data_IF_277551806287
#
_entry.id   IF_277551806287
#
_cell.length_a   1.000
_cell.length_b   1.000
_cell.length_c   1.000
_cell.angle_alpha   90.00
_cell.angle_beta   90.00
_cell.angle_gamma   90.00
#
_symmetry.space_group_name_H-M   'P 1'
#
loop_
_entity.id
_entity.type
_entity.pdbx_description
1 polymer ?
#
# COMPACT_ATOMS: atom_id res chain seq x y z
N UNK A 1 20.74 6.50 8.91
CA UNK A 1 19.65 5.30 8.90
C UNK A 1 19.66 3.97 9.93
N UNK A 2 18.44 3.70 10.26
CA UNK A 2 18.12 3.03 11.78
C UNK A 2 18.00 1.84 11.04
N UNK A 3 18.18 0.83 11.75
CA UNK A 3 17.78 -0.39 11.80
C UNK A 3 16.55 -0.94 10.80
N UNK A 4 15.71 -0.20 11.63
CA UNK A 4 14.21 0.24 11.20
C UNK A 4 13.75 0.40 9.71
N UNK A 5 14.43 0.96 9.17
CA UNK A 5 14.44 1.38 7.72
C UNK A 5 14.89 0.43 7.05
N UNK A 6 16.24 -0.38 7.06
CA UNK A 6 16.58 -1.60 6.02
C UNK A 6 15.72 -2.77 6.55
N UNK A 7 14.93 -3.13 7.49
CA UNK A 7 13.92 -4.29 7.31
C UNK A 7 12.55 -3.62 6.65
N UNK A 8 12.66 -2.70 6.82
CA UNK A 8 11.22 -2.29 5.83
C UNK A 8 11.64 -2.41 4.59
N UNK A 9 12.74 -1.65 3.55
CA UNK A 9 13.18 -1.89 2.49
C UNK A 9 12.79 -3.52 2.27
N UNK A 10 13.70 -4.61 2.96
CA UNK A 10 13.63 -6.10 2.58
C UNK A 10 12.17 -6.58 2.34
N UNK A 11 11.50 -5.98 3.79
CA UNK A 11 9.59 -6.58 3.52
C UNK A 11 9.43 -5.51 2.21
N UNK A 12 9.60 -4.66 1.71
CA UNK A 12 8.93 -3.67 0.57
C UNK A 12 8.97 -4.86 -0.59
N UNK A 13 10.19 -5.66 -0.61
CA UNK A 13 10.31 -6.42 -2.14
C UNK A 13 9.42 -7.65 -1.97
N UNK A 14 9.62 -8.09 -0.73
CA UNK A 14 8.77 -9.33 -0.68
C UNK A 14 7.22 -9.29 -0.63
N UNK A 15 6.89 -9.67 -1.69
CA UNK A 15 5.53 -9.76 -2.01
C UNK A 15 4.86 -11.37 -2.26
N UNK A 16 3.59 -11.15 -1.19
CA UNK A 16 3.11 -12.62 -1.46
C UNK A 16 2.56 -12.95 -2.57
N UNK A 17 2.75 -14.48 -2.76
CA UNK A 17 2.05 -14.89 -4.27
C UNK A 17 0.41 -14.88 -4.72
N UNK A 18 0.04 -15.02 -3.10
CA UNK A 18 -1.44 -15.69 -3.10
C UNK A 18 -2.18 -13.99 -3.25
N UNK A 19 -3.50 -14.21 -4.08
CA UNK A 19 -3.98 -12.77 -3.85
C UNK A 19 -4.85 -12.14 -2.90
N UNK A 20 -5.28 -13.20 -1.76
CA UNK A 20 -5.80 -12.77 -0.96
C UNK A 20 -5.21 -12.26 0.34
N UNK A 21 -3.55 -12.88 0.05
CA UNK A 21 -2.54 -11.95 1.01
C UNK A 21 -2.60 -10.65 0.54
N UNK A 22 -2.47 -10.29 -0.27
CA UNK A 22 -1.91 -9.36 -1.43
C UNK A 22 -3.18 -7.84 -0.87
N UNK A 23 -4.16 -8.36 -1.01
CA UNK A 23 -6.03 -7.55 -0.85
C UNK A 23 -5.76 -7.55 0.56
N UNK A 24 -5.32 -8.48 1.46
CA UNK A 24 -5.62 -7.78 3.10
C UNK A 24 -4.24 -7.09 3.61
N UNK A 25 -3.61 -7.31 2.72
CA UNK A 25 -1.99 -6.11 2.97
C UNK A 25 -2.09 -4.93 2.17
N UNK A 26 -2.79 -4.67 1.24
CA UNK A 26 -3.40 -3.54 0.52
C UNK A 26 -4.45 -2.81 1.26
N UNK A 27 -5.36 -3.65 2.05
CA UNK A 27 -6.34 -3.11 2.75
C UNK A 27 -5.60 -2.56 4.14
N UNK A 28 -4.57 -3.46 5.14
CA UNK A 28 -3.81 -2.94 6.27
C UNK A 28 -3.30 -1.34 6.22
N UNK A 29 -2.89 -1.52 4.66
CA UNK A 29 -2.04 -0.13 4.72
C UNK A 29 -3.25 0.93 4.22
N UNK A 30 -4.03 0.59 3.42
CA UNK A 30 -5.69 1.84 3.45
C UNK A 30 -6.02 2.15 4.65
N UNK A 31 -5.94 1.06 5.47
CA UNK A 31 -6.29 1.69 7.04
C UNK A 31 -5.54 2.07 7.85
N UNK A 32 -4.17 1.57 7.46
CA UNK A 32 -3.46 2.84 8.15
C UNK A 32 -3.15 4.13 7.94
N UNK A 33 -2.79 4.36 6.75
CA UNK A 33 -2.14 5.57 5.86
C UNK A 33 -2.78 5.96 4.80
N UNK A 34 -3.79 5.54 4.84
CA UNK A 34 -4.54 5.97 3.86
C UNK A 34 -6.27 6.71 4.05
N UNK A 35 -6.75 7.29 2.92
CA UNK A 35 -8.26 7.52 3.08
C UNK A 35 -9.18 7.50 2.01
N UNK A 36 -9.98 6.50 1.86
CA UNK A 36 -10.85 6.84 1.06
C UNK A 36 -12.37 7.67 0.78
N UNK A 37 -12.46 8.20 0.10
CA UNK A 37 -13.33 9.53 -0.01
C UNK A 37 -14.10 8.96 -1.61
N UNK A 38 -15.46 9.05 -0.96
CA UNK A 38 -16.27 8.93 -2.58
C UNK A 38 -16.89 10.24 -2.66
N UNK A 39 -17.29 10.48 -4.33
CA UNK A 39 -17.21 11.82 -4.54
C UNK A 39 -18.77 11.99 -5.12
N UNK A 40 -19.41 12.89 -5.32
CA UNK A 40 -20.35 13.06 -5.78
C UNK A 40 -21.04 12.39 -6.90
N UNK A 41 -20.65 11.99 -7.57
CA UNK A 41 -20.31 11.23 -9.00
C UNK A 41 -20.01 10.31 -8.72
N UNK A 42 -19.78 8.99 -7.33
CA UNK A 42 -19.86 7.96 -7.42
C UNK A 42 -18.32 7.75 -8.04
N UNK A 43 -17.34 8.60 -8.00
CA UNK A 43 -16.01 8.55 -7.90
C UNK A 43 -15.18 7.83 -7.04
N UNK A 44 -14.48 6.76 -6.79
CA UNK A 44 -13.75 6.20 -5.79
C UNK A 44 -12.12 6.97 -5.88
N UNK A 45 -11.79 7.43 -4.83
CA UNK A 45 -10.22 8.34 -4.49
C UNK A 45 -9.36 7.67 -3.46
N UNK A 46 -8.53 7.35 -3.60
CA UNK A 46 -7.45 6.48 -2.41
C UNK A 46 -6.40 7.52 -2.15
N UNK A 47 -6.59 8.45 -0.98
CA UNK A 47 -5.18 9.35 -0.71
C UNK A 47 -4.82 8.32 0.37
N UNK A 48 -3.52 8.34 -0.07
CA UNK A 48 -2.19 7.69 0.90
C UNK A 48 -1.52 8.72 1.45
N UNK A 49 -1.25 8.90 2.66
CA UNK A 49 -0.27 9.87 3.28
C UNK A 49 0.92 9.39 3.90
N UNK A 50 1.95 8.95 4.00
CA UNK A 50 3.14 8.36 4.39
C UNK A 50 4.34 9.13 4.49
N UNK A 51 4.82 9.54 5.44
CA UNK A 51 6.28 9.80 5.45
C UNK A 51 7.23 8.97 5.46
N UNK A 52 7.06 7.66 5.12
CA UNK A 52 8.05 6.88 4.58
C UNK A 52 7.94 6.14 2.80
N UNK A 53 8.90 6.55 2.06
CA UNK A 53 9.10 6.41 0.76
C UNK A 53 8.73 4.87 0.55
N UNK A 54 9.03 4.00 1.29
CA UNK A 54 9.32 2.81 1.01
C UNK A 54 7.63 1.76 1.47
N UNK A 55 7.26 2.60 2.14
CA UNK A 55 5.58 1.75 2.77
C UNK A 55 4.64 2.46 0.98
N UNK A 56 5.17 3.73 0.45
CA UNK A 56 4.65 4.64 -0.73
C UNK A 56 4.52 3.41 -1.96
N UNK A 57 5.75 3.30 -2.24
CA UNK A 57 6.61 2.19 -3.06
C UNK A 57 5.63 0.70 -3.08
N UNK A 58 5.72 0.21 -1.70
CA UNK A 58 4.61 -1.23 -1.52
C UNK A 58 3.59 -0.42 -2.18
N UNK A 59 2.88 -0.22 -2.00
CA UNK A 59 1.17 -0.19 -1.89
C UNK A 59 1.04 -0.12 -3.44
N UNK A 60 1.96 1.34 -4.30
CA UNK A 60 1.67 1.85 -5.46
C UNK A 60 2.00 -0.01 -6.08
N UNK A 61 2.99 -0.70 -5.39
CA UNK A 61 3.18 -2.36 -6.56
C UNK A 61 2.26 -3.21 -6.24
N UNK A 62 1.70 -3.05 -5.28
CA UNK A 62 1.04 -3.45 -4.66
C UNK A 62 -0.58 -3.58 -5.83
N UNK A 63 -0.78 -2.00 -5.41
CA UNK A 63 -1.98 -1.57 -6.65
C UNK A 63 -1.89 -2.25 -8.09
N UNK A 64 -0.45 -1.60 -8.98
CA UNK A 64 0.21 -1.91 -9.68
C UNK A 64 -0.44 -3.73 -10.60
N UNK A 65 0.26 -4.49 -9.73
CA UNK A 65 -0.01 -5.72 -9.46
C UNK A 65 -1.34 -6.45 -9.48
N UNK A 66 -2.04 -5.65 -9.15
CA UNK A 66 -3.82 -6.37 -9.06
C UNK A 66 -4.64 -5.05 -9.67
N UNK A 67 -4.78 -4.26 -10.24
CA UNK A 67 -5.08 -3.39 -11.17
C UNK A 67 -4.73 -3.53 -12.43
N UNK A 68 -4.08 -4.11 -12.84
CA UNK A 68 -3.23 -4.36 -14.50
C UNK A 68 -2.97 -5.57 -14.23
#
# INVERSE_FOLDING_TARGET
>A
MSFSGKVREELSENISQARHCRIAELAAFIGMCGTVSIDSFDRYHIKIHSENIVVARKVFTLLKKHLI
#
